data_IF_830147292024
#
_entry.id   IF_830147292024
#
_cell.length_a   1.000
_cell.length_b   1.000
_cell.length_c   1.000
_cell.angle_alpha   90.00
_cell.angle_beta   90.00
_cell.angle_gamma   90.00
#
_symmetry.space_group_name_H-M   'P 1'
#
loop_
_entity.id
_entity.type
_entity.pdbx_description
1 polymer ?
#
# COMPACT_ATOMS: atom_id res chain seq x y z
N UNK A 1 -3.78 -8.32 -25.79
CA UNK A 1 -2.29 -7.66 -26.57
C UNK A 1 -1.93 -5.89 -26.12
N UNK A 2 -2.90 -4.89 -25.83
CA UNK A 2 -2.10 -3.84 -24.21
C UNK A 2 -2.30 -4.48 -23.66
N UNK A 3 -2.58 -5.39 -22.52
CA UNK A 3 -2.28 -6.26 -21.43
C UNK A 3 -1.28 -6.55 -21.43
N UNK A 4 -0.67 -7.21 -22.24
CA UNK A 4 0.48 -7.84 -22.18
C UNK A 4 1.82 -6.80 -22.74
N UNK A 5 1.28 -5.45 -23.37
CA UNK A 5 2.96 -4.54 -23.67
C UNK A 5 2.79 -3.89 -22.19
N UNK A 6 1.84 -3.78 -21.50
CA UNK A 6 1.97 -3.29 -20.10
C UNK A 6 2.65 -4.12 -19.40
N UNK A 7 2.66 -5.33 -19.26
CA UNK A 7 3.53 -6.19 -18.35
C UNK A 7 4.70 -6.25 -18.74
N UNK A 8 4.98 -6.18 -19.93
CA UNK A 8 6.56 -6.30 -20.61
C UNK A 8 7.09 -4.83 -20.04
N UNK A 9 6.04 -3.89 -19.90
CA UNK A 9 7.20 -2.69 -19.61
C UNK A 9 6.87 -2.91 -17.99
N UNK A 10 6.02 -3.07 -16.96
CA UNK A 10 6.65 -3.06 -15.96
C UNK A 10 7.64 -4.61 -15.96
N UNK A 11 7.82 -5.44 -16.63
CA UNK A 11 9.00 -5.93 -16.63
C UNK A 11 10.38 -5.47 -16.86
N UNK A 12 10.14 -4.70 -18.27
CA UNK A 12 11.70 -3.77 -18.49
C UNK A 12 11.96 -3.18 -17.29
N UNK A 13 11.07 -2.21 -16.99
CA UNK A 13 11.50 -1.05 -16.19
C UNK A 13 11.85 -1.83 -14.61
N UNK A 14 11.65 -3.06 -14.14
CA UNK A 14 11.93 -3.46 -12.95
C UNK A 14 13.30 -3.94 -13.08
N UNK A 15 13.46 -4.73 -14.39
CA UNK A 15 14.99 -5.20 -14.99
C UNK A 15 16.06 -4.09 -14.46
N UNK A 16 15.38 -2.88 -15.10
CA UNK A 16 16.57 -1.48 -15.48
C UNK A 16 16.62 -1.06 -13.97
N UNK A 17 16.04 -0.90 -13.05
CA UNK A 17 16.29 -1.09 -11.74
C UNK A 17 16.76 -2.44 -10.98
N UNK A 18 17.62 -3.42 -11.56
CA UNK A 18 17.88 -4.08 -11.03
C UNK A 18 17.16 -5.15 -10.48
N UNK A 19 16.01 -5.12 -10.25
CA UNK A 19 15.05 -6.40 -9.66
C UNK A 19 14.52 -6.95 -10.62
N UNK A 20 15.46 -7.95 -11.77
CA UNK A 20 14.94 -8.64 -12.64
C UNK A 20 14.74 -9.96 -12.43
N UNK A 21 15.56 -10.49 -11.33
CA UNK A 21 15.77 -12.15 -11.23
C UNK A 21 14.86 -12.12 -10.11
N UNK A 22 14.19 -11.19 -9.07
CA UNK A 22 13.22 -11.26 -7.84
C UNK A 22 12.18 -11.32 -8.49
N UNK A 23 11.43 -10.77 -9.74
CA UNK A 23 10.37 -10.94 -9.93
C UNK A 23 9.47 -12.48 -10.65
N UNK A 24 9.11 -12.87 -9.92
CA UNK A 24 8.26 -13.80 -10.08
C UNK A 24 7.10 -14.11 -11.12
N UNK A 25 6.46 -13.27 -10.55
CA UNK A 25 5.32 -13.32 -12.07
C UNK A 25 4.53 -11.77 -11.69
N UNK A 26 3.81 -11.40 -13.10
CA UNK A 26 3.14 -10.12 -13.05
C UNK A 26 1.96 -10.80 -13.39
N UNK A 27 0.76 -10.73 -12.69
CA UNK A 27 -0.67 -11.14 -13.08
C UNK A 27 -1.18 -9.61 -13.16
N UNK A 28 -2.42 -10.16 -13.74
CA UNK A 28 -3.83 -9.09 -14.13
C UNK A 28 -4.60 -9.29 -13.45
N UNK A 29 -5.16 -8.50 -12.81
CA UNK A 29 -7.17 -8.74 -12.17
C UNK A 29 -7.82 -7.84 -13.22
N UNK A 30 -8.61 -7.85 -13.62
CA UNK A 30 -9.45 -7.05 -14.15
C UNK A 30 -10.96 -7.15 -13.20
N UNK A 31 -11.71 -6.04 -13.13
CA UNK A 31 -12.46 -5.81 -12.20
C UNK A 31 -13.08 -4.53 -12.41
N UNK A 32 -13.35 -3.17 -12.14
CA UNK A 32 -13.70 -2.12 -11.78
C UNK A 32 -12.49 -1.21 -12.02
N UNK A 33 -11.37 -1.54 -12.17
CA UNK A 33 -10.20 -0.70 -12.47
C UNK A 33 -8.96 -1.98 -12.80
N UNK A 34 -8.52 -2.37 -13.68
CA UNK A 34 -7.60 -3.18 -14.06
C UNK A 34 -6.48 -2.96 -13.32
N UNK A 35 -6.24 -3.80 -11.98
CA UNK A 35 -4.57 -4.06 -11.40
C UNK A 35 -3.70 -4.83 -11.56
N UNK A 36 -2.44 -4.45 -12.00
CA UNK A 36 -1.32 -5.36 -11.88
C UNK A 36 -0.78 -5.65 -10.81
N UNK A 37 -0.92 -6.83 -10.37
CA UNK A 37 0.05 -7.63 -9.19
C UNK A 37 1.22 -7.98 -9.41
N UNK A 38 2.56 -7.14 -9.04
CA UNK A 38 4.10 -7.96 -9.04
C UNK A 38 4.37 -9.07 -7.96
N UNK A 39 4.90 -10.37 -8.21
CA UNK A 39 5.21 -10.93 -6.96
C UNK A 39 6.66 -11.62 -7.29
N UNK A 40 7.39 -10.70 -6.00
CA UNK A 40 8.54 -10.48 -6.16
C UNK A 40 8.83 -11.45 -5.00
N UNK A 41 9.80 -11.92 -5.52
CA UNK A 41 10.64 -13.44 -3.87
C UNK A 41 11.50 -12.56 -3.07
N UNK A 42 10.63 -13.33 -1.90
CA UNK A 42 10.97 -12.56 -0.44
C UNK A 42 12.41 -13.86 -0.11
N UNK A 43 13.23 -13.78 -0.78
CA UNK A 43 13.79 -14.76 0.29
C UNK A 43 14.23 -14.26 1.42
N UNK A 44 13.97 -15.13 2.42
CA UNK A 44 14.22 -15.16 3.69
C UNK A 44 15.40 -15.76 3.51
N UNK A 45 15.94 -15.28 3.74
CA UNK A 45 17.37 -16.00 3.87
C UNK A 45 17.30 -16.07 5.48
N UNK A 46 17.34 -17.53 6.06
CA UNK A 46 17.70 -17.97 7.63
C UNK A 46 18.95 -17.76 7.58
N UNK A 47 19.04 -16.83 8.83
CA UNK A 47 20.56 -16.16 8.97
C UNK A 47 20.72 -16.96 10.25
N UNK A 48 21.16 -18.19 9.58
CA UNK A 48 22.11 -19.43 10.58
C UNK A 48 23.79 -19.47 10.13
N UNK A 49 23.96 -18.59 8.97
CA UNK A 49 25.84 -19.25 8.34
C UNK A 49 25.70 -16.91 8.07
N UNK A 50 26.63 -16.58 8.68
CA UNK A 50 27.74 -15.62 7.74
C UNK A 50 26.74 -14.57 7.61
N UNK A 51 27.40 -13.42 7.85
CA UNK A 51 26.85 -12.28 8.40
C UNK A 51 27.10 -10.91 6.93
N UNK A 52 26.19 -11.40 6.02
CA UNK A 52 26.23 -10.17 5.20
C UNK A 52 24.62 -10.21 4.68
N UNK A 53 24.15 -8.64 4.91
CA UNK A 53 22.65 -8.77 4.81
C UNK A 53 22.47 -8.15 3.10
N UNK A 54 22.54 -8.72 2.42
CA UNK A 54 22.52 -9.32 1.18
C UNK A 54 20.79 -9.91 1.11
N UNK A 55 19.80 -9.82 1.35
CA UNK A 55 18.57 -10.52 1.09
C UNK A 55 17.49 -9.70 0.90
N UNK A 56 16.82 -9.44 0.25
CA UNK A 56 15.47 -10.00 -0.19
C UNK A 56 14.24 -8.56 0.75
N UNK A 57 14.42 -8.81 1.76
CA UNK A 57 12.78 -8.19 2.57
C UNK A 57 13.32 -6.46 1.93
N UNK A 58 14.80 -5.97 1.79
CA UNK A 58 15.11 -4.37 1.81
C UNK A 58 14.48 -4.38 0.50
N UNK A 59 15.15 -4.50 -0.47
CA UNK A 59 14.67 -4.67 -1.80
C UNK A 59 12.99 -4.49 -2.13
N UNK A 60 12.01 -5.06 -1.63
CA UNK A 60 10.69 -5.23 -1.56
C UNK A 60 10.28 -4.12 -1.06
N UNK A 61 10.78 -3.94 0.14
CA UNK A 61 11.02 -2.18 0.81
C UNK A 61 11.55 -1.23 0.06
N UNK A 62 12.37 -0.86 -0.56
CA UNK A 62 13.13 0.02 -1.76
C UNK A 62 11.73 0.05 -2.58
N UNK A 63 11.35 -1.08 -3.32
CA UNK A 63 10.26 -0.56 -4.51
C UNK A 63 8.83 -0.13 -3.99
N UNK A 64 8.52 -0.49 -2.53
CA UNK A 64 7.31 0.03 -1.86
C UNK A 64 7.75 1.50 -1.54
N UNK A 65 8.81 1.47 -0.77
CA UNK A 65 9.13 2.98 0.27
C UNK A 65 7.87 2.92 1.79
N UNK A 66 8.24 4.33 1.65
CA UNK A 66 7.88 4.51 3.55
C UNK A 66 6.19 4.73 3.18
N UNK A 67 5.10 4.43 3.81
CA UNK A 67 3.81 4.34 3.33
C UNK A 67 3.31 4.11 1.50
N UNK A 68 4.38 3.13 0.90
CA UNK A 68 3.71 2.92 -0.74
C UNK A 68 4.39 4.37 -1.34
N UNK A 69 4.91 5.34 -1.21
CA UNK A 69 5.28 6.46 -1.54
C UNK A 69 5.99 6.06 -3.09
N UNK A 70 6.94 5.18 -2.75
CA UNK A 70 7.87 4.06 -3.89
C UNK A 70 7.09 3.69 -5.45
N UNK A 71 6.33 2.99 -4.70
CA UNK A 71 5.33 2.31 -5.01
C UNK A 71 4.17 3.11 -6.21
N UNK A 72 3.72 4.26 -5.73
CA UNK A 72 2.65 5.13 -6.06
C UNK A 72 3.51 5.98 -7.08
N UNK A 73 5.17 6.38 -6.79
CA UNK A 73 5.74 7.18 -7.78
C UNK A 73 6.01 6.08 -8.73
N UNK A 74 6.32 4.84 -9.18
CA UNK A 74 6.81 3.60 -9.98
C UNK A 74 5.54 3.52 -10.84
N UNK A 75 4.45 3.29 -10.15
CA UNK A 75 2.91 3.39 -10.77
C UNK A 75 2.75 4.59 -11.94
N UNK A 76 3.17 5.88 -10.96
CA UNK A 76 2.81 7.62 -12.03
C UNK A 76 3.92 6.92 -13.12
N UNK A 77 4.75 6.94 -13.07
CA UNK A 77 5.77 6.90 -13.93
C UNK A 77 5.61 6.03 -15.36
N UNK A 78 5.12 4.63 -14.56
CA UNK A 78 4.52 3.45 -15.74
C UNK A 78 3.69 4.37 -16.21
N UNK A 79 2.56 4.74 -16.00
CA UNK A 79 1.10 5.39 -16.84
C UNK A 79 1.98 6.60 -17.57
N UNK A 80 2.84 7.19 -17.35
CA UNK A 80 3.04 8.26 -18.12
C UNK A 80 4.09 7.50 -19.33
N UNK A 81 4.65 6.64 -18.97
CA UNK A 81 5.27 5.62 -20.15
C UNK A 81 4.37 5.26 -21.19
N UNK A 82 3.73 4.79 -20.28
CA UNK A 82 2.66 3.81 -21.36
C UNK A 82 1.84 4.64 -21.86
N UNK A 83 1.07 5.58 -21.79
CA UNK A 83 0.22 6.79 -22.35
C UNK A 83 1.12 7.36 -23.65
N UNK A 84 2.47 7.86 -23.53
CA UNK A 84 3.47 8.44 -24.41
C UNK A 84 3.76 7.21 -25.48
N UNK A 85 3.89 6.05 -24.78
CA UNK A 85 4.72 5.22 -26.03
C UNK A 85 3.26 4.46 -26.63
N UNK A 86 2.36 4.39 -26.40
CA UNK A 86 0.81 3.15 -26.86
C UNK A 86 -0.28 4.46 -27.05
N UNK A 87 -0.07 5.30 -26.53
CA UNK A 87 -1.16 6.74 -27.25
C UNK A 87 -2.66 6.10 -26.60
N UNK A 88 -2.19 5.35 -25.12
CA UNK A 88 -3.69 5.02 -24.53
C UNK A 88 -3.65 5.52 -23.08
N UNK A 89 -5.14 6.09 -22.54
CA UNK A 89 -5.48 6.50 -21.29
C UNK A 89 -5.74 5.49 -20.68
N UNK A 90 -5.06 4.25 -20.45
CA UNK A 90 -5.57 3.26 -20.01
C UNK A 90 -5.41 3.57 -18.32
N UNK A 91 -6.98 3.04 -17.91
CA UNK A 91 -6.87 3.15 -16.12
C UNK A 91 -6.47 1.93 -15.33
N UNK A 92 -5.17 2.03 -14.73
CA UNK A 92 -5.20 0.67 -13.94
C UNK A 92 -4.18 0.92 -12.72
N UNK A 93 -3.79 0.28 -11.66
CA UNK A 93 -3.03 0.10 -10.52
C UNK A 93 -1.81 -0.65 -10.55
N UNK A 94 -1.13 -0.41 -10.08
CA UNK A 94 0.38 -1.36 -9.72
C UNK A 94 0.55 -1.80 -8.69
N UNK A 95 0.02 -3.16 -7.89
CA UNK A 95 0.58 -3.47 -6.28
C UNK A 95 1.39 -4.23 -6.49
N UNK A 96 2.53 -4.85 -5.50
CA UNK A 96 3.60 -5.23 -5.32
C UNK A 96 3.39 -6.68 -4.01
N UNK A 97 3.36 -7.44 -4.00
CA UNK A 97 3.27 -8.60 -2.86
C UNK A 97 1.99 -7.96 -2.07
N UNK A 98 1.09 -7.69 -2.35
CA UNK A 98 -0.36 -7.12 -2.29
C UNK A 98 -0.13 -6.41 -1.19
N UNK A 99 0.82 -5.41 -1.23
CA UNK A 99 0.84 -4.51 0.11
C UNK A 99 -0.15 -3.33 0.10
N UNK A 100 -1.00 -3.06 -1.00
CA UNK A 100 -2.19 -2.14 -0.41
C UNK A 100 -2.99 -2.42 0.09
N UNK A 101 -3.60 -3.98 0.14
CA UNK A 101 -4.16 -4.94 0.75
C UNK A 101 -4.31 -4.81 2.13
N UNK A 102 -2.81 -5.67 2.23
CA UNK A 102 -1.74 -6.01 3.54
C UNK A 102 -2.19 -4.45 4.27
N UNK A 103 -2.13 -3.65 4.00
CA UNK A 103 -1.99 -2.26 4.70
C UNK A 103 -3.06 -1.72 5.48
N UNK A 104 -4.33 -2.18 3.85
CA UNK A 104 -5.80 -1.73 4.70
C UNK A 104 -6.05 -3.08 5.69
N UNK A 105 -5.99 -3.96 5.64
CA UNK A 105 -6.37 -5.16 6.89
C UNK A 105 -5.53 -4.52 8.22
N UNK A 106 -4.10 -3.96 8.19
CA UNK A 106 -3.85 -3.80 9.32
C UNK A 106 -4.47 -2.85 9.47
N UNK A 107 -4.75 -1.58 9.13
CA UNK A 107 -5.33 -0.31 9.71
C UNK A 107 -6.81 -0.60 10.19
N UNK A 108 -7.38 -1.84 9.54
CA UNK A 108 -8.73 -2.02 9.70
C UNK A 108 -8.61 -2.68 11.32
N UNK A 109 -7.64 -3.49 11.59
CA UNK A 109 -7.04 -4.22 12.61
C UNK A 109 -6.81 -3.07 13.79
N UNK A 110 -6.01 -1.94 13.72
CA UNK A 110 -6.07 -1.02 14.11
C UNK A 110 -6.87 -0.39 14.84
N UNK A 111 -7.49 -0.05 13.98
CA UNK A 111 -9.02 1.11 14.31
C UNK A 111 -9.71 -0.08 14.80
N UNK A 112 -10.17 -0.93 14.54
CA UNK A 112 -10.83 -1.97 15.94
C UNK A 112 -10.19 -2.11 17.03
N UNK A 113 -8.86 -2.09 17.37
CA UNK A 113 -8.06 -2.24 18.75
C UNK A 113 -8.34 -1.04 19.11
N UNK A 114 -7.96 0.17 19.01
CA UNK A 114 -8.30 1.60 19.41
C UNK A 114 -10.06 1.76 19.72
N UNK A 115 -10.71 1.54 18.52
CA UNK A 115 -12.14 1.68 19.00
C UNK A 115 -12.61 0.91 20.32
N UNK A 116 -12.22 -0.06 20.57
CA UNK A 116 -12.30 -1.53 22.02
C UNK A 116 -11.58 -0.57 22.51
N UNK A 117 -10.65 0.21 22.81
CA UNK A 117 -9.94 0.74 24.19
C UNK A 117 -10.64 2.26 24.37
N UNK A 118 -10.81 3.15 23.42
CA UNK A 118 -11.52 3.98 23.47
C UNK A 118 -13.17 3.41 24.62
N UNK A 119 -13.44 2.54 23.88
CA UNK A 119 -14.86 2.03 24.74
C UNK A 119 -14.67 1.96 26.11
N UNK A 120 -13.68 1.04 26.30
CA UNK A 120 -13.13 0.84 27.94
C UNK A 120 -12.70 1.97 28.58
N UNK A 121 -11.56 2.75 27.97
CA UNK A 121 -11.49 3.26 29.10
C UNK A 121 -11.61 5.05 29.26
N UNK A 122 -13.04 5.32 28.27
CA UNK A 122 -13.36 6.47 27.72
C UNK A 122 -12.48 7.30 28.00
N UNK A 123 -11.25 7.06 26.88
CA UNK A 123 -10.87 8.23 26.47
C UNK A 123 -10.33 8.30 24.83
N UNK A 124 -10.05 9.47 24.92
CA UNK A 124 -9.73 9.53 23.28
C UNK A 124 -8.55 9.07 22.94
N UNK A 125 -8.34 8.30 22.09
CA UNK A 125 -7.16 7.67 21.65
C UNK A 125 -6.69 7.66 19.90
N UNK A 126 -5.55 8.76 19.82
CA UNK A 126 -4.90 8.85 18.27
C UNK A 126 -4.44 8.07 17.51
N UNK A 127 -4.64 7.47 16.04
CA UNK A 127 -4.27 6.63 15.70
C UNK A 127 -2.86 7.42 15.15
N UNK A 128 -2.29 6.42 14.26
CA UNK A 128 -1.00 7.08 13.40
C UNK A 128 -1.07 8.20 12.01
N UNK A 129 0.06 8.98 11.51
CA UNK A 129 -0.19 9.78 10.59
C UNK A 129 -1.07 8.78 9.09
N UNK A 130 -1.98 9.25 8.74
CA UNK A 130 -2.14 7.86 7.70
C UNK A 130 -2.34 9.33 6.30
N UNK A 131 -2.55 8.90 5.31
CA UNK A 131 -3.09 8.74 4.12
C UNK A 131 -4.70 9.84 4.04
N UNK A 132 -4.95 10.94 3.36
CA UNK A 132 -6.47 11.33 3.01
C UNK A 132 -7.45 10.12 2.57
N UNK A 133 -6.96 9.28 2.32
CA UNK A 133 -7.83 7.62 1.92
C UNK A 133 -7.78 7.16 3.07
N UNK A 134 -6.88 6.83 3.41
CA UNK A 134 -6.76 5.79 4.36
C UNK A 134 -7.89 6.57 5.81
N UNK A 135 -7.71 7.62 6.13
CA UNK A 135 -8.70 9.13 7.28
C UNK A 135 -10.26 8.33 6.64
N UNK A 136 -10.65 8.46 5.52
CA UNK A 136 -11.88 8.40 4.92
C UNK A 136 -12.13 6.73 5.23
N UNK A 137 -11.68 6.35 5.10
CA UNK A 137 -12.09 4.61 5.60
C UNK A 137 -12.09 4.64 6.65
N UNK A 138 -10.87 5.16 7.89
CA UNK A 138 -11.06 5.37 9.06
C UNK A 138 -12.68 5.74 9.65
N UNK A 139 -12.86 7.06 8.96
CA UNK A 139 -14.40 7.47 9.64
C UNK A 139 -15.60 6.46 9.07
N UNK A 140 -15.42 5.78 7.76
CA UNK A 140 -16.69 4.76 7.22
C UNK A 140 -16.61 3.92 8.36
N UNK A 141 -15.40 3.25 8.66
CA UNK A 141 -15.40 1.94 9.53
C UNK A 141 -16.01 2.33 10.94
N UNK A 142 -15.97 3.17 11.37
CA UNK A 142 -16.26 3.55 12.64
C UNK A 142 -18.00 4.89 12.76
N UNK A 143 -18.44 4.83 11.38
CA UNK A 143 -19.69 5.56 11.56
C UNK A 143 -20.78 4.82 11.99
N UNK A 144 -20.73 3.44 12.20
CA UNK A 144 -22.04 2.10 12.31
C UNK A 144 -21.51 2.51 13.65
N UNK A 145 -20.73 2.61 14.50
CA UNK A 145 -20.57 3.11 16.05
C UNK A 145 -21.25 4.19 16.66
N UNK A 146 -22.36 4.25 17.52
CA UNK A 146 -22.99 5.23 17.78
C UNK A 146 -22.24 6.30 19.13
N UNK A 147 -21.79 4.87 19.42
CA UNK A 147 -20.48 5.70 21.32
C UNK A 147 -19.39 6.26 20.82
N UNK A 148 -19.14 6.36 19.48
CA UNK A 148 -17.73 6.79 18.96
C UNK A 148 -17.86 7.84 18.11
N UNK A 149 -16.98 9.16 18.42
CA UNK A 149 -16.60 10.01 16.75
C UNK A 149 -15.33 9.86 16.60
N UNK A 150 -15.15 10.49 15.43
CA UNK A 150 -14.00 10.59 15.05
C UNK A 150 -13.24 11.94 14.77
N UNK A 151 -12.37 12.31 14.78
CA UNK A 151 -11.71 13.53 14.31
C UNK A 151 -10.76 13.41 13.12
N UNK A 152 -10.18 14.15 11.96
CA UNK A 152 -9.28 14.63 11.86
C UNK A 152 -8.56 15.56 12.43
N UNK A 153 -7.36 15.67 12.81
CA UNK A 153 -6.63 16.83 13.20
C UNK A 153 -4.65 16.55 12.69
N UNK A 154 -4.19 17.68 13.10
CA UNK A 154 -3.39 18.29 12.38
C UNK A 154 -2.94 18.61 10.68
N UNK A 155 -1.61 18.41 10.38
CA UNK A 155 -1.77 19.28 8.79
C UNK A 155 -0.47 17.87 8.09
N UNK A 156 -1.04 18.22 7.05
CA UNK A 156 0.10 17.11 5.90
C UNK A 156 1.52 17.39 6.26
N UNK A 157 2.70 16.29 6.83
CA UNK A 157 2.16 14.57 6.40
C UNK A 157 2.12 14.00 7.71
N UNK A 158 1.24 15.02 9.23
CA UNK A 158 1.49 14.14 10.56
C UNK A 158 -0.09 14.07 10.65
N UNK A 159 -0.77 14.53 9.23
CA UNK A 159 -1.99 14.48 9.80
C UNK A 159 -2.80 13.25 10.23
N UNK A 160 -3.52 12.42 11.42
CA UNK A 160 -4.18 11.43 11.80
C UNK A 160 -5.73 11.39 12.04
N UNK A 161 -6.27 10.67 11.93
CA UNK A 161 -8.07 10.57 13.04
C UNK A 161 -7.57 10.52 14.34
N UNK A 162 -8.23 10.96 15.34
CA UNK A 162 -8.43 10.72 16.66
C UNK A 162 -9.67 9.84 16.83
N UNK A 163 -9.68 9.04 17.56
CA UNK A 163 -10.90 7.87 18.06
C UNK A 163 -11.39 8.69 18.92
N UNK A 164 -12.83 9.06 19.91
CA UNK A 164 -12.93 9.61 20.81
C UNK A 164 -13.98 9.13 21.21
N UNK A 165 -14.57 9.35 22.72
CA UNK A 165 -15.97 8.33 23.02
C UNK A 165 -17.25 9.65 22.70
N UNK A 166 -18.10 9.32 22.35
CA UNK A 166 -19.56 10.11 21.93
C UNK A 166 -20.12 10.29 23.52
N UNK A 167 -20.28 11.50 23.80
CA UNK A 167 -20.95 11.51 25.26
C UNK A 167 -22.21 10.86 25.22
#
# INVERSE_FOLDING_TARGET
MELDNIKQEIKTMLARMNFAEEVETVEVHQGTTIRFSVKIRNQIVNLADDFEPRGSGLETSLLIGERGCNLAAFEHILKKIIKKKYETDLKFTLDINDYRFKQLENLKQDVKAAAKEVRLYKKEVPLGPMSAFERRIVHLLLAEYPDITTESVGTEPERRVVIKPYP
#
